data_IF_974676659702
#
_entry.id   IF_974676659702
#
_cell.length_a   1.000
_cell.length_b   1.000
_cell.length_c   1.000
_cell.angle_alpha   90.00
_cell.angle_beta   90.00
_cell.angle_gamma   90.00
#
_symmetry.space_group_name_H-M   'P 1'
#
loop_
_entity.id
_entity.type
_entity.pdbx_description
1 polymer ?
#
# COMPACT_ATOMS: atom_id res chain seq x y z
N UNK A 1 -14.59 0.42 13.55
CA UNK A 1 -13.41 1.49 13.40
C UNK A 1 -12.22 1.44 12.82
N UNK A 2 -11.99 2.02 11.36
CA UNK A 2 -10.92 1.81 10.69
C UNK A 2 -10.35 2.46 12.06
N UNK A 3 -9.00 2.03 12.71
CA UNK A 3 -8.29 2.55 12.93
C UNK A 3 -7.07 3.34 11.59
N UNK A 4 -6.59 4.60 11.96
CA UNK A 4 -5.90 5.06 10.77
C UNK A 4 -4.40 5.29 11.61
N UNK A 5 -3.35 4.79 10.54
CA UNK A 5 -1.87 5.36 11.36
C UNK A 5 -2.30 6.59 11.67
N UNK A 6 -1.04 7.45 12.39
CA UNK A 6 -0.81 8.62 12.33
C UNK A 6 -1.04 9.45 10.90
N UNK A 7 -1.40 10.72 10.82
CA UNK A 7 -1.65 10.90 9.22
C UNK A 7 -0.10 11.49 8.79
N UNK A 8 0.98 11.43 9.55
CA UNK A 8 2.50 11.87 9.50
C UNK A 8 3.50 10.49 9.77
N UNK A 9 2.99 9.11 10.42
CA UNK A 9 3.70 8.30 10.42
C UNK A 9 4.81 7.84 9.76
N UNK A 10 6.13 7.95 10.22
CA UNK A 10 7.31 7.13 9.39
C UNK A 10 6.91 5.50 9.24
N UNK A 11 7.61 5.27 8.03
CA UNK A 11 7.58 4.01 7.87
C UNK A 11 7.67 3.16 9.04
N UNK A 12 8.75 3.17 10.01
CA UNK A 12 8.80 2.95 11.15
C UNK A 12 7.77 2.42 12.07
N UNK A 13 7.16 3.95 12.41
CA UNK A 13 5.80 3.90 13.18
C UNK A 13 4.94 2.96 12.77
N UNK A 14 4.50 3.30 11.36
CA UNK A 14 4.05 2.18 10.74
C UNK A 14 3.71 0.41 10.83
N UNK A 15 5.54 0.36 10.33
CA UNK A 15 5.46 -1.07 10.76
C UNK A 15 5.52 -1.62 12.17
N UNK A 16 5.51 -1.22 13.35
CA UNK A 16 5.81 -1.06 14.32
C UNK A 16 3.84 -1.48 14.73
N UNK A 17 3.12 -0.42 14.09
CA UNK A 17 1.30 -0.34 14.15
C UNK A 17 0.95 -1.27 13.75
N UNK A 18 2.01 -1.82 12.43
CA UNK A 18 0.89 -2.80 11.54
C UNK A 18 1.50 -4.26 11.89
N UNK A 19 2.50 -4.44 13.06
CA UNK A 19 2.48 -5.98 12.98
C UNK A 19 4.08 -5.94 12.59
N UNK A 20 4.15 -5.58 11.61
CA UNK A 20 5.69 -5.88 10.64
C UNK A 20 7.31 -5.71 11.19
N UNK A 21 6.98 -5.89 12.44
CA UNK A 21 8.47 -5.74 13.24
C UNK A 21 9.41 -6.91 12.46
N UNK A 22 9.21 -7.37 12.14
CA UNK A 22 10.36 -8.00 10.54
C UNK A 22 10.49 -7.09 9.37
N UNK A 23 11.85 -7.11 9.34
CA UNK A 23 12.11 -6.69 8.01
C UNK A 23 11.73 -7.12 6.59
N UNK A 24 11.94 -8.60 6.50
CA UNK A 24 11.62 -8.99 5.46
C UNK A 24 10.25 -9.33 5.00
N UNK A 25 9.16 -9.07 6.18
CA UNK A 25 7.84 -8.93 6.53
C UNK A 25 7.66 -7.31 5.80
N UNK A 26 7.91 -6.48 6.11
CA UNK A 26 7.90 -5.21 5.92
C UNK A 26 8.45 -5.11 4.03
N UNK A 27 9.48 -5.52 3.83
CA UNK A 27 10.17 -5.35 2.45
C UNK A 27 8.73 -5.99 1.58
N UNK A 28 8.84 -7.17 2.07
CA UNK A 28 7.63 -8.17 1.22
C UNK A 28 6.19 -7.10 0.99
N UNK A 29 5.82 -6.66 1.93
CA UNK A 29 4.74 -5.82 1.89
C UNK A 29 4.70 -4.45 0.83
N UNK A 30 5.97 -3.81 1.14
CA UNK A 30 6.20 -2.90 0.00
C UNK A 30 6.30 -3.34 -0.78
N UNK A 31 6.93 -4.47 -1.69
CA UNK A 31 6.70 -4.98 -3.21
C UNK A 31 4.97 -5.32 -3.34
N UNK A 32 4.59 -5.75 -2.40
CA UNK A 32 2.88 -6.25 -2.75
C UNK A 32 2.28 -5.57 -3.25
N UNK A 33 2.60 -4.32 -2.56
CA UNK A 33 1.71 -3.03 -2.42
C UNK A 33 2.11 -2.12 -4.07
N UNK A 34 3.80 -1.88 -4.10
CA UNK A 34 3.87 -1.38 -5.32
C UNK A 34 3.70 -2.03 -6.77
N UNK A 35 3.56 -3.27 -6.73
CA UNK A 35 2.99 -4.74 -7.86
C UNK A 35 1.17 -4.11 -7.91
N UNK A 36 0.44 -4.01 -6.77
CA UNK A 36 -1.25 -3.14 -7.31
C UNK A 36 -0.67 -2.16 -7.80
N UNK A 37 -0.13 -0.53 -7.46
CA UNK A 37 0.14 0.06 -7.69
C UNK A 37 0.21 0.42 -9.15
N UNK A 38 1.09 -0.32 -9.89
CA UNK A 38 1.82 -0.49 -10.78
C UNK A 38 0.34 -1.21 -11.83
N UNK A 39 -0.47 -2.07 -11.72
CA UNK A 39 -1.29 -2.59 -12.22
C UNK A 39 -2.20 -1.09 -12.12
N UNK A 40 -2.38 -0.46 -11.38
CA UNK A 40 -3.78 0.39 -11.00
C UNK A 40 -3.09 1.54 -12.19
N UNK A 41 -1.80 1.57 -11.88
CA UNK A 41 -1.16 3.02 -12.93
C UNK A 41 -1.19 2.39 -14.60
N UNK A 42 -0.53 1.07 -14.44
CA UNK A 42 -0.73 0.60 -16.12
C UNK A 42 -2.36 0.86 -16.80
N UNK A 43 -3.14 0.64 -16.37
CA UNK A 43 -4.75 0.87 -16.53
C UNK A 43 -5.25 2.13 -16.25
N UNK A 44 -4.75 3.15 -15.72
CA UNK A 44 -4.85 4.64 -15.22
C UNK A 44 -3.73 5.14 -14.90
N UNK A 45 -3.27 5.81 -16.00
CA UNK A 45 -1.76 6.78 -16.04
C UNK A 45 -1.89 7.71 -15.13
N UNK A 46 -3.13 8.59 -15.40
CA UNK A 46 -4.07 9.64 -13.93
C UNK A 46 -4.51 9.42 -12.82
N UNK A 47 -4.40 8.00 -12.55
CA UNK A 47 -5.09 7.88 -10.86
C UNK A 47 -4.43 8.47 -9.82
N UNK A 48 -5.49 8.57 -9.11
CA UNK A 48 -4.48 9.40 -7.90
C UNK A 48 -5.66 8.49 -6.57
N UNK A 49 -4.88 8.48 -5.81
CA UNK A 49 -5.49 7.92 -4.73
C UNK A 49 -6.49 8.22 -3.99
N UNK A 50 -6.51 9.76 -4.03
CA UNK A 50 -8.32 10.77 -3.38
C UNK A 50 -8.99 10.56 -4.20
N UNK A 51 -8.80 10.06 -5.99
CA UNK A 51 -10.20 10.01 -6.62
C UNK A 51 -10.74 8.48 -6.35
N UNK A 52 -9.97 7.73 -5.87
CA UNK A 52 -10.71 6.36 -5.82
C UNK A 52 -11.64 6.65 -4.67
N UNK A 53 -12.83 5.90 -4.63
CA UNK A 53 -13.84 5.84 -3.91
C UNK A 53 -13.79 4.75 -2.87
N UNK A 54 -14.36 5.22 -1.55
CA UNK A 54 -13.71 4.70 -0.32
C UNK A 54 -14.08 3.02 -0.62
N UNK A 55 -14.91 2.42 -1.56
CA UNK A 55 -15.54 0.86 -1.34
C UNK A 55 -14.10 0.45 -2.19
N UNK A 56 -13.67 1.08 -3.40
CA UNK A 56 -12.99 0.62 -4.29
C UNK A 56 -11.10 0.59 -3.50
N UNK A 57 -11.18 1.27 -2.25
CA UNK A 57 -9.57 1.06 -1.46
C UNK A 57 -10.27 0.33 -0.21
N UNK A 58 -11.23 -0.19 0.06
CA UNK A 58 -11.55 -1.49 0.56
C UNK A 58 -11.28 -2.62 0.04
N UNK A 59 -11.40 -2.79 -1.44
CA UNK A 59 -11.71 -4.03 -2.49
C UNK A 59 -10.09 -3.89 -2.36
N UNK A 60 -9.15 -3.10 -2.55
CA UNK A 60 -7.52 -2.44 -2.73
C UNK A 60 -7.38 -3.50 -1.50
N UNK A 61 -7.65 -2.90 -0.43
CA UNK A 61 -7.08 -3.44 1.04
C UNK A 61 -7.21 -5.09 1.14
N UNK A 62 -8.11 -5.37 0.75
CA UNK A 62 -8.78 -6.60 0.74
C UNK A 62 -7.61 -7.55 -0.22
N UNK A 63 -7.57 -7.13 -1.13
CA UNK A 63 -6.49 -7.63 -2.72
C UNK A 63 -5.11 -7.56 -1.61
N UNK A 64 -4.57 -6.77 -0.95
CA UNK A 64 -3.41 -6.53 -0.32
C UNK A 64 -2.91 -7.18 0.45
N UNK A 65 -3.95 -7.32 1.85
CA UNK A 65 -4.46 -8.22 2.90
C UNK A 65 -4.23 -9.74 2.51
N UNK A 66 -5.39 -10.21 1.18
CA UNK A 66 -4.75 -11.55 0.88
C UNK A 66 -3.78 -12.24 0.28
N UNK A 67 -2.78 -11.04 -0.10
CA UNK A 67 -1.23 -11.81 -1.01
C UNK A 67 -0.52 -11.74 0.12
N UNK A 68 -0.55 -10.29 1.43
CA UNK A 68 0.07 -10.72 2.70
C UNK A 68 0.18 -11.94 3.37
N UNK A 69 -1.40 -12.67 3.57
CA UNK A 69 -1.22 -13.36 4.17
C UNK A 69 -0.93 -14.90 3.50
N UNK A 70 -1.49 -15.23 1.99
CA UNK A 70 -0.95 -15.91 0.94
C UNK A 70 1.14 -15.92 0.97
N UNK A 71 1.20 -14.87 1.28
CA UNK A 71 2.85 -15.10 1.56
C UNK A 71 3.87 -15.28 2.92
N UNK A 72 2.73 -15.65 3.87
CA UNK A 72 3.18 -15.95 5.11
C UNK A 72 3.36 -14.70 5.85
N UNK A 73 3.52 -13.52 5.57
CA UNK A 73 3.60 -12.10 6.10
C UNK A 73 2.52 -12.33 7.48
N UNK A 74 1.15 -12.30 7.28
CA UNK A 74 0.24 -12.43 7.79
C UNK A 74 -0.74 -10.89 7.47
N UNK A 75 -2.04 -10.97 8.10
CA UNK A 75 -2.62 -10.31 7.45
C UNK A 75 -2.39 -8.32 8.22
N UNK A 76 -2.66 -7.56 7.72
CA UNK A 76 -2.32 -6.14 7.61
C UNK A 76 -3.42 -4.99 7.83
N UNK A 77 -3.46 -4.86 8.90
CA UNK A 77 -4.59 -3.46 8.86
C UNK A 77 -5.08 -2.70 7.77
N UNK A 78 -6.27 -2.72 7.49
CA UNK A 78 -6.54 -1.58 6.29
C UNK A 78 -6.02 -0.53 6.42
N UNK A 79 -5.55 0.30 7.74
CA UNK A 79 -5.27 1.35 7.52
C UNK A 79 -4.02 1.30 7.44
N UNK A 80 -2.97 0.39 7.42
CA UNK A 80 -1.59 0.13 7.11
C UNK A 80 -1.49 0.75 5.23
N UNK A 81 -2.56 -0.36 4.64
CA UNK A 81 -2.70 -0.47 3.52
C UNK A 81 -3.22 0.96 2.83
N UNK A 82 -4.14 1.38 3.55
CA UNK A 82 -4.41 3.02 2.83
C UNK A 82 -3.35 4.28 2.99
N UNK A 83 -2.97 4.10 3.76
CA UNK A 83 -1.28 4.91 3.97
C UNK A 83 -0.55 4.67 3.41
N UNK A 84 -0.24 3.38 3.10
CA UNK A 84 1.00 3.04 1.51
C UNK A 84 0.97 3.25 0.31
N UNK A 85 -0.70 2.83 -0.31
CA UNK A 85 -1.18 2.86 -1.25
C UNK A 85 -0.69 4.32 -1.65
N UNK A 86 -1.34 5.51 -1.56
CA UNK A 86 -0.90 6.94 -2.23
C UNK A 86 0.51 7.24 -2.27
N UNK A 87 1.85 6.64 -1.44
CA UNK A 87 2.95 6.30 -1.56
C UNK A 87 3.60 5.75 -2.56
N UNK A 88 3.17 4.69 -2.84
CA UNK A 88 3.05 3.33 -4.01
C UNK A 88 2.53 4.00 -5.07
N UNK A 89 2.02 4.37 -5.58
CA UNK A 89 1.07 4.90 -6.60
C UNK A 89 2.60 6.30 -7.24
N UNK A 90 2.43 7.26 -5.89
CA UNK A 90 3.63 8.51 -6.02
C UNK A 90 4.93 7.71 -7.11
N UNK A 91 5.51 7.07 -6.33
CA UNK A 91 6.70 6.42 -6.41
C UNK A 91 7.36 5.48 -7.87
N UNK A 92 5.52 4.70 -8.21
CA UNK A 92 5.55 4.59 -9.73
C UNK A 92 5.24 5.26 -11.06
N UNK A 93 5.09 6.22 -10.33
CA UNK A 93 4.71 7.69 -11.35
C UNK A 93 6.00 8.48 -11.81
N UNK A 94 6.61 8.70 -10.24
CA UNK A 94 8.14 9.24 -10.79
C UNK A 94 9.18 8.62 -11.64
N UNK A 95 8.93 7.23 -11.15
CA UNK A 95 9.63 6.34 -11.94
C UNK A 95 9.06 6.03 -13.51
N UNK A 96 8.31 6.50 -13.84
CA UNK A 96 8.05 6.45 -15.09
C UNK A 96 8.46 7.76 -16.05
N UNK A 97 8.42 9.05 -15.26
CA UNK A 97 8.65 10.07 -15.85
C UNK A 97 10.00 10.41 -15.78
N UNK A 98 10.63 9.68 -14.79
CA UNK A 98 12.54 9.86 -15.23
C UNK A 98 12.89 8.61 -16.20
N UNK A 99 12.30 7.81 -16.96
CA UNK A 99 12.37 6.71 -18.16
C UNK A 99 12.18 7.68 -19.05
N UNK A 100 11.43 8.64 -19.30
CA UNK A 100 10.48 8.83 -20.40
C UNK A 100 11.59 10.31 -20.88
#
# INVERSE_FOLDING_TARGET
>A
MSERPPDQATARELRTWAGLEDQQKWLRFEIITKEIARKMVANAPGLRWIDIDYRRRTEIAEEVNAKTVEEGIGAVKDGAIFWRMPKAIASIKSAAEDTA
#
